data_IF_639941849427
#
_entry.id   IF_639941849427
#
_cell.length_a   1.000
_cell.length_b   1.000
_cell.length_c   1.000
_cell.angle_alpha   90.00
_cell.angle_beta   90.00
_cell.angle_gamma   90.00
#
_symmetry.space_group_name_H-M   'P 1'
#
loop_
_entity.id
_entity.type
_entity.pdbx_description
1 polymer ?
#
# COMPACT_ATOMS: atom_id res chain seq x y z
N UNK A 1 -46.18 -31.27 5.14
CA UNK A 1 -45.50 -30.17 6.03
C UNK A 1 -44.17 -30.11 6.43
N UNK A 2 -43.40 -31.46 5.84
CA UNK A 2 -41.92 -31.39 6.39
C UNK A 2 -41.12 -30.80 5.42
N UNK A 3 -41.46 -29.94 4.32
CA UNK A 3 -40.40 -29.62 3.07
C UNK A 3 -40.55 -27.99 3.71
N UNK A 4 -41.96 -27.44 3.79
CA UNK A 4 -41.55 -25.70 4.41
C UNK A 4 -39.81 -25.81 6.22
N UNK A 5 -40.24 -26.37 6.81
CA UNK A 5 -39.35 -26.71 7.65
C UNK A 5 -37.42 -26.88 7.44
N UNK A 6 -37.75 -27.39 6.02
CA UNK A 6 -35.83 -27.90 5.26
C UNK A 6 -35.62 -26.17 4.81
N UNK A 7 -36.47 -25.44 4.31
CA UNK A 7 -36.87 -24.11 3.67
C UNK A 7 -36.14 -23.23 4.69
N UNK A 8 -37.03 -22.71 5.37
CA UNK A 8 -36.81 -21.99 6.71
C UNK A 8 -35.37 -22.08 7.20
N UNK A 9 -34.74 -23.48 7.49
CA UNK A 9 -33.36 -23.79 7.90
C UNK A 9 -32.36 -23.53 7.15
N UNK A 10 -32.52 -23.80 5.44
CA UNK A 10 -31.46 -23.52 4.25
C UNK A 10 -31.70 -21.69 4.27
N UNK A 11 -32.56 -20.69 4.64
CA UNK A 11 -32.18 -19.61 4.91
C UNK A 11 -31.61 -19.09 5.80
N UNK A 12 -31.99 -19.73 6.80
CA UNK A 12 -31.36 -19.18 8.31
C UNK A 12 -29.44 -19.09 7.92
N UNK A 13 -29.47 -20.77 7.23
CA UNK A 13 -28.10 -20.88 7.33
C UNK A 13 -27.32 -19.52 5.88
N UNK A 14 -28.05 -19.46 5.11
CA UNK A 14 -27.87 -18.77 4.36
C UNK A 14 -27.64 -17.04 4.54
N UNK A 15 -28.04 -16.58 5.94
CA UNK A 15 -28.34 -15.04 6.17
C UNK A 15 -27.03 -15.63 7.03
N UNK A 16 -26.58 -16.71 7.57
CA UNK A 16 -25.27 -16.77 8.58
C UNK A 16 -24.37 -16.58 8.12
N UNK A 17 -24.06 -16.34 6.69
CA UNK A 17 -23.13 -16.51 5.68
C UNK A 17 -22.58 -14.61 5.34
N UNK A 18 -23.53 -14.06 5.80
CA UNK A 18 -23.62 -12.66 5.23
C UNK A 18 -23.17 -11.49 6.55
N UNK A 19 -22.38 -12.27 7.70
CA UNK A 19 -21.57 -11.52 8.76
C UNK A 19 -20.54 -10.61 8.14
N UNK A 20 -21.53 -9.07 7.77
CA UNK A 20 -20.35 -8.26 7.87
C UNK A 20 -19.12 -8.65 8.24
N UNK A 21 -17.74 -8.79 7.86
CA UNK A 21 -16.33 -8.58 7.99
C UNK A 21 -16.47 -7.44 8.49
N UNK A 22 -16.70 -7.10 9.73
CA UNK A 22 -16.40 -5.31 10.27
C UNK A 22 -14.56 -5.72 9.62
N UNK A 23 -14.34 -4.83 8.70
CA UNK A 23 -12.87 -4.76 8.43
C UNK A 23 -11.82 -4.74 9.32
N UNK A 24 -10.84 -5.56 9.80
CA UNK A 24 -9.80 -5.62 10.05
C UNK A 24 -9.13 -4.59 10.26
N UNK A 25 -8.79 -3.74 11.21
CA UNK A 25 -7.77 -3.05 12.14
C UNK A 25 -6.31 -3.27 11.60
N UNK A 26 -5.66 -2.78 11.30
CA UNK A 26 -4.36 -3.05 10.61
C UNK A 26 -3.29 -2.08 11.59
N UNK A 27 -2.18 -2.55 12.03
CA UNK A 27 -1.54 -2.26 12.85
C UNK A 27 0.20 -2.78 12.05
N UNK A 28 1.36 -2.19 12.51
CA UNK A 28 2.55 -2.81 12.28
C UNK A 28 2.96 -3.69 13.10
N UNK A 29 1.98 -5.03 13.98
CA UNK A 29 2.09 -5.35 14.36
C UNK A 29 1.50 -6.92 13.99
N UNK A 30 0.16 -6.69 12.84
CA UNK A 30 -0.69 -7.53 12.29
C UNK A 30 -0.53 -7.79 10.91
N UNK A 31 -0.01 -6.69 10.34
CA UNK A 31 -0.13 -6.30 8.70
C UNK A 31 1.33 -7.52 8.31
N UNK A 32 0.38 -8.08 7.20
CA UNK A 32 1.63 -9.11 6.88
C UNK A 32 2.87 -8.07 5.78
N UNK A 33 4.04 -8.61 6.18
CA UNK A 33 5.26 -7.95 5.40
C UNK A 33 5.47 -9.14 3.89
N UNK A 34 5.61 -8.27 3.00
CA UNK A 34 5.64 -9.88 1.88
C UNK A 34 6.89 -10.34 1.85
N UNK A 35 7.48 -8.98 1.32
CA UNK A 35 9.81 -9.21 1.12
C UNK A 35 9.97 -10.06 2.41
N UNK A 36 9.48 -10.65 3.36
CA UNK A 36 10.05 -11.46 4.54
C UNK A 36 9.84 -13.13 4.26
N UNK A 37 9.08 -13.02 3.56
CA UNK A 37 8.79 -14.63 2.93
C UNK A 37 9.49 -14.32 1.56
N UNK A 38 9.00 -14.13 0.71
CA UNK A 38 9.36 -13.84 -0.93
C UNK A 38 9.94 -12.47 -1.07
N UNK A 39 11.16 -12.38 -1.40
CA UNK A 39 11.82 -11.12 -1.48
C UNK A 39 11.44 -10.28 -3.19
N UNK A 40 10.70 -11.21 -3.73
CA UNK A 40 10.11 -10.28 -4.84
C UNK A 40 8.59 -9.60 -4.80
N UNK A 41 8.58 -9.53 -3.36
CA UNK A 41 6.79 -9.22 -3.35
C UNK A 41 7.18 -8.21 -2.62
N UNK A 42 6.61 -7.06 -2.64
CA UNK A 42 6.86 -5.24 -1.72
C UNK A 42 5.58 -4.93 -1.55
N UNK A 43 4.65 -5.16 -2.02
CA UNK A 43 3.27 -4.70 -1.74
C UNK A 43 2.10 -5.76 -0.54
N UNK A 44 1.97 -5.14 0.04
CA UNK A 44 1.10 -5.97 1.17
C UNK A 44 -0.52 -5.28 1.01
N UNK A 45 -1.52 -6.46 0.31
CA UNK A 45 -2.97 -6.12 0.40
C UNK A 45 -3.37 -7.21 0.96
N UNK A 46 -3.58 -7.52 2.60
CA UNK A 46 -4.42 -8.54 2.87
C UNK A 46 -6.03 -8.45 2.99
N UNK A 47 -6.44 -7.21 2.49
CA UNK A 47 -7.71 -7.15 2.32
C UNK A 47 -8.21 -7.28 0.63
N UNK A 48 -7.29 -7.22 0.05
CA UNK A 48 -7.55 -7.46 -1.61
C UNK A 48 -8.16 -6.74 -2.28
N UNK A 49 -7.34 -5.09 -2.06
CA UNK A 49 -8.16 -4.29 -3.12
C UNK A 49 -7.46 -4.06 -4.19
N UNK A 50 -6.54 -4.85 -4.86
CA UNK A 50 -5.31 -4.99 -5.80
C UNK A 50 -5.23 -5.88 -6.33
N UNK A 51 -5.65 -5.66 -7.74
CA UNK A 51 -5.57 -7.37 -8.85
C UNK A 51 -4.13 -7.77 -9.09
N UNK A 52 -4.49 -8.90 -9.63
CA UNK A 52 -2.75 -9.44 -9.97
C UNK A 52 -2.13 -8.35 -10.86
N UNK A 53 -2.81 -7.88 -11.94
CA UNK A 53 -1.94 -7.39 -12.80
C UNK A 53 -1.34 -6.06 -12.18
N UNK A 54 -1.79 -5.18 -11.41
CA UNK A 54 -1.63 -3.81 -10.67
C UNK A 54 -0.40 -4.25 -9.91
N UNK A 55 -1.28 -5.27 -8.91
CA UNK A 55 0.17 -5.86 -7.71
C UNK A 55 1.48 -6.12 -8.14
N UNK A 56 1.49 -6.81 -9.94
CA UNK A 56 2.59 -7.15 -10.42
C UNK A 56 3.58 -5.95 -11.47
N UNK A 57 2.69 -4.79 -11.31
CA UNK A 57 3.30 -4.08 -11.90
C UNK A 57 3.69 -3.10 -10.79
N UNK A 58 2.99 -3.44 -9.77
CA UNK A 58 4.01 -2.63 -8.96
C UNK A 58 5.03 -2.97 -8.35
N UNK A 59 4.49 -4.58 -8.11
CA UNK A 59 6.02 -5.10 -7.49
C UNK A 59 7.48 -5.18 -8.35
N UNK A 60 6.89 -5.09 -9.75
CA UNK A 60 8.52 -4.91 -10.83
C UNK A 60 8.71 -3.48 -10.62
N UNK A 61 8.28 -2.18 -9.75
CA UNK A 61 8.72 -1.20 -9.72
C UNK A 61 9.85 -0.78 -8.97
N UNK A 62 8.97 -1.58 -7.73
CA UNK A 62 9.77 -1.60 -5.99
C UNK A 62 10.45 -2.46 -5.81
N UNK A 63 10.98 -3.91 -6.69
CA UNK A 63 11.86 -4.29 -7.27
C UNK A 63 13.09 -3.31 -7.67
N UNK A 64 12.84 -3.22 -8.57
CA UNK A 64 13.60 -2.12 -9.27
C UNK A 64 14.42 -0.74 -8.09
N UNK A 65 13.51 -0.24 -7.62
CA UNK A 65 14.05 0.67 -6.59
C UNK A 65 15.03 -0.09 -5.49
N UNK A 66 14.83 -1.19 -5.34
CA UNK A 66 15.42 -1.82 -4.28
C UNK A 66 17.15 -2.32 -5.19
N UNK A 67 16.84 -2.73 -6.12
CA UNK A 67 17.91 -3.61 -6.73
C UNK A 67 18.89 -2.05 -7.54
N UNK A 68 18.10 -1.52 -8.17
CA UNK A 68 18.72 -0.07 -9.11
C UNK A 68 19.23 0.73 -7.84
N UNK A 69 17.99 1.35 -7.21
CA UNK A 69 18.11 2.62 -6.77
C UNK A 69 18.84 2.23 -4.80
N UNK A 70 19.14 1.11 -4.44
CA UNK A 70 19.38 0.78 -3.21
C UNK A 70 18.39 1.49 -1.95
N UNK A 71 17.17 1.41 -2.46
CA UNK A 71 16.10 1.48 -1.50
C UNK A 71 15.19 0.63 -1.40
N UNK A 72 15.47 0.32 0.29
CA UNK A 72 14.53 -0.97 0.32
C UNK A 72 12.83 -0.61 0.99
N UNK A 73 12.20 -1.36 0.56
CA UNK A 73 10.85 -0.59 0.80
C UNK A 73 9.42 -1.77 0.83
N UNK A 74 8.76 -1.09 1.20
CA UNK A 74 7.58 -2.15 1.42
C UNK A 74 6.21 -0.87 0.83
N UNK A 75 4.97 -1.54 0.37
CA UNK A 75 3.73 -0.70 -0.01
C UNK A 75 2.37 -1.52 0.71
N UNK A 76 2.34 -0.72 1.23
CA UNK A 76 0.68 -1.49 2.13
C UNK A 76 -0.13 -1.14 1.97
N UNK A 77 -1.46 -1.72 1.32
CA UNK A 77 -2.86 -1.12 1.50
C UNK A 77 -3.84 -2.10 2.06
N UNK A 78 -4.62 -1.37 2.82
CA UNK A 78 -5.46 -2.25 4.07
C UNK A 78 -6.77 -0.79 3.95
N UNK A 79 -7.73 -1.21 4.48
CA UNK A 79 -9.05 -1.07 4.38
C UNK A 79 -8.85 0.15 5.43
N UNK A 80 -8.49 -0.31 6.73
CA UNK A 80 -8.63 0.32 8.19
C UNK A 80 -6.93 0.29 9.01
N UNK A 81 -6.53 1.42 9.21
CA UNK A 81 -5.56 1.69 10.01
C UNK A 81 -5.56 2.19 11.81
N UNK A 82 -4.76 1.33 12.61
CA UNK A 82 -5.49 2.05 13.76
C UNK A 82 -5.14 3.26 14.14
N UNK A 83 -6.28 3.75 14.80
CA UNK A 83 -6.63 5.55 15.18
C UNK A 83 -6.34 6.18 13.75
N UNK A 84 -6.71 5.56 12.42
CA UNK A 84 -6.85 6.08 11.48
C UNK A 84 -6.03 7.34 11.26
N UNK A 85 -4.59 6.68 11.14
CA UNK A 85 -3.14 7.32 11.32
C UNK A 85 -1.69 6.34 10.45
N UNK A 86 -2.29 6.66 8.84
CA UNK A 86 -1.31 6.25 8.02
C UNK A 86 -0.40 6.78 8.76
N UNK A 87 0.04 7.84 9.16
CA UNK A 87 1.81 8.39 9.04
C UNK A 87 2.06 7.45 10.33
N UNK A 88 2.08 7.66 11.41
CA UNK A 88 1.73 6.27 12.48
C UNK A 88 2.51 5.13 12.24
N UNK A 89 1.13 4.72 10.91
CA UNK A 89 1.18 2.91 10.72
C UNK A 89 2.64 3.04 10.16
N UNK A 90 3.22 3.90 9.35
CA UNK A 90 4.51 3.79 8.28
C UNK A 90 5.53 4.14 9.21
N UNK A 91 5.59 5.11 10.28
CA UNK A 91 6.61 4.90 11.19
C UNK A 91 7.15 3.71 12.25
N UNK A 92 5.63 2.91 12.41
CA UNK A 92 6.14 1.55 13.00
C UNK A 92 6.49 0.55 12.47
N UNK A 93 6.07 0.17 11.16
CA UNK A 93 6.27 -0.52 10.40
C UNK A 93 7.56 0.01 10.13
N UNK A 94 8.41 1.08 9.92
CA UNK A 94 9.68 0.96 9.16
C UNK A 94 10.49 1.08 10.21
N UNK A 95 10.70 1.47 11.68
CA UNK A 95 11.12 1.26 12.49
C UNK A 95 11.25 -0.51 13.17
N UNK A 96 9.98 -1.40 13.11
CA UNK A 96 9.80 -2.55 13.26
C UNK A 96 10.59 -3.63 12.33
N UNK A 97 10.46 -3.18 11.14
CA UNK A 97 10.61 -4.12 10.37
C UNK A 97 12.61 -3.28 10.33
N UNK A 98 12.93 -2.34 10.25
CA UNK A 98 13.90 -1.86 10.06
C UNK A 98 13.95 -1.81 8.83
N UNK A 99 13.26 -0.84 8.08
CA UNK A 99 13.19 -0.43 6.99
C UNK A 99 14.07 0.96 6.26
N UNK A 100 15.07 0.81 5.46
CA UNK A 100 16.41 1.14 5.44
C UNK A 100 17.62 0.82 6.10
N UNK A 101 18.47 0.58 5.20
CA UNK A 101 19.72 0.03 5.86
C UNK A 101 20.14 0.77 6.11
N UNK A 102 20.67 0.64 7.77
CA UNK A 102 21.73 1.48 9.34
C UNK A 102 22.24 1.80 8.36
N UNK A 103 22.95 2.38 7.48
CA UNK A 103 23.96 3.09 7.06
C UNK A 103 23.82 4.06 6.19
N UNK A 104 23.11 3.26 5.08
CA UNK A 104 22.63 4.71 4.03
C UNK A 104 20.62 5.08 4.35
N UNK A 105 20.31 4.75 5.59
CA UNK A 105 19.31 5.11 5.92
C UNK A 105 17.74 5.22 4.68
N UNK A 106 18.00 4.49 3.35
CA UNK A 106 17.33 4.28 2.21
C UNK A 106 16.44 3.96 2.27
N UNK A 107 15.17 4.68 3.15
CA UNK A 107 13.96 3.63 3.21
C UNK A 107 12.91 3.93 2.62
N UNK A 108 11.81 3.48 2.41
CA UNK A 108 10.40 3.82 2.12
C UNK A 108 9.67 3.08 2.62
N UNK A 109 8.77 3.64 3.23
CA UNK A 109 7.03 2.84 3.71
C UNK A 109 6.01 3.69 2.97
N UNK A 110 5.12 2.91 2.57
CA UNK A 110 3.46 3.78 1.33
C UNK A 110 2.73 3.03 2.65
N UNK A 111 1.83 3.85 2.93
CA UNK A 111 0.73 3.27 3.68
C UNK A 111 -0.19 4.00 2.71
N UNK A 112 -1.74 2.71 2.44
CA UNK A 112 -2.71 3.55 1.99
C UNK A 112 -3.84 2.85 2.46
N UNK A 113 -4.77 3.62 3.35
CA UNK A 113 -5.83 3.64 4.23
C UNK A 113 -7.00 3.56 3.33
N UNK A 114 -7.29 2.79 2.76
CA UNK A 114 -8.86 2.84 1.91
C UNK A 114 -9.60 3.65 2.38
N UNK A 115 -10.35 2.70 3.34
CA UNK A 115 -11.77 3.08 4.44
C UNK A 115 -11.66 4.16 5.37
N UNK A 116 -10.33 4.00 5.66
CA UNK A 116 -10.38 5.70 6.28
C UNK A 116 -9.89 7.23 5.43
N UNK A 117 -9.38 7.10 4.08
CA UNK A 117 -9.17 7.89 3.13
C UNK A 117 -7.83 8.55 3.31
N UNK A 118 -7.07 8.04 4.02
CA UNK A 118 -5.93 8.25 4.78
C UNK A 118 -4.54 7.45 3.76
N UNK A 119 -3.35 8.38 3.37
CA UNK A 119 -2.43 8.04 3.10
C UNK A 119 -1.06 8.62 3.82
N UNK A 120 -0.22 7.91 3.21
CA UNK A 120 1.20 8.46 3.94
C UNK A 120 2.57 7.53 3.10
N UNK A 121 3.73 8.88 2.29
CA UNK A 121 4.30 8.25 1.44
C UNK A 121 5.75 8.56 2.51
N UNK A 122 6.54 7.76 3.39
CA UNK A 122 7.33 7.65 4.10
C UNK A 122 8.97 7.56 4.00
N UNK A 123 9.82 8.55 3.24
CA UNK A 123 10.77 8.21 2.56
C UNK A 123 12.06 8.59 3.98
N UNK A 124 12.60 7.49 4.12
CA UNK A 124 14.17 7.69 5.04
C UNK A 124 15.09 8.60 4.61
N UNK A 125 15.82 8.84 5.72
CA UNK A 125 16.66 10.18 5.75
C UNK A 125 17.87 10.12 4.77
N UNK A 126 18.14 9.27 4.63
CA UNK A 126 19.07 9.12 3.14
C UNK A 126 18.13 8.68 1.80
N UNK A 127 16.87 9.17 1.63
CA UNK A 127 16.34 9.31 0.19
C UNK A 127 15.52 10.49 0.26
N UNK A 128 15.37 11.44 1.31
CA UNK A 128 14.92 13.03 1.11
C UNK A 128 15.72 13.79 0.38
N UNK A 129 16.95 14.15 0.06
CA UNK A 129 17.50 14.76 -0.88
C UNK A 129 17.03 14.19 -2.49
N UNK A 130 16.25 13.17 -2.84
CA UNK A 130 16.12 12.49 -3.94
C UNK A 130 13.90 11.67 -4.22
N UNK A 131 13.63 12.40 -3.00
CA UNK A 131 12.08 11.92 -2.81
C UNK A 131 12.03 13.05 -1.33
N UNK A 132 11.28 14.37 -2.10
CA UNK A 132 11.56 15.02 -1.25
C UNK A 132 9.92 15.38 -0.26
N UNK A 133 9.58 15.68 0.51
CA UNK A 133 7.89 16.10 1.03
C UNK A 133 7.12 16.49 -0.11
N UNK A 134 7.83 17.64 -1.02
CA UNK A 134 6.80 17.95 -1.85
C UNK A 134 6.62 17.30 -3.06
N UNK A 135 7.93 16.34 -2.97
CA UNK A 135 7.48 15.80 -4.28
C UNK A 135 6.79 14.09 -3.81
N UNK A 136 6.55 13.90 -2.45
CA UNK A 136 5.62 12.60 -1.58
C UNK A 136 4.40 13.52 -2.22
N UNK A 137 4.52 14.66 -1.60
CA UNK A 137 2.87 15.16 -1.64
C UNK A 137 2.12 15.15 -3.39
N UNK A 138 2.76 15.86 -4.00
CA UNK A 138 2.62 15.83 -5.72
C UNK A 138 2.34 14.41 -6.08
N UNK A 139 3.45 13.18 -6.05
CA UNK A 139 3.06 11.77 -6.36
C UNK A 139 1.77 11.75 -6.10
N UNK A 140 1.47 11.43 -4.50
CA UNK A 140 0.36 10.97 -3.82
C UNK A 140 -0.83 11.70 -4.45
N UNK A 141 -0.85 12.85 -4.89
CA UNK A 141 -2.30 13.72 -5.23
C UNK A 141 -2.29 13.25 -6.77
N UNK A 142 -1.23 13.08 -7.69
CA UNK A 142 -1.46 12.54 -8.70
C UNK A 142 -1.29 11.14 -8.86
N UNK A 143 -1.08 10.35 -8.12
CA UNK A 143 -1.33 8.93 -8.60
C UNK A 143 -2.40 7.85 -7.41
N UNK A 144 -2.08 8.50 -5.65
CA UNK A 144 -2.83 7.78 -5.10
C UNK A 144 -4.45 8.79 -4.82
N UNK A 145 -4.84 9.96 -4.36
CA UNK A 145 -6.00 10.83 -4.59
C UNK A 145 -6.38 10.96 -6.14
N UNK A 146 -5.65 11.01 -7.18
CA UNK A 146 -6.82 10.88 -8.21
C UNK A 146 -7.33 9.77 -8.27
N UNK A 147 -6.59 8.37 -8.49
CA UNK A 147 -7.12 6.83 -8.59
C UNK A 147 -7.78 6.18 -7.48
N UNK A 148 -7.71 6.65 -6.40
CA UNK A 148 -8.88 6.29 -5.25
C UNK A 148 -9.99 7.38 -5.62
N UNK A 149 -9.88 8.23 -5.63
CA UNK A 149 -11.31 8.94 -5.60
C UNK A 149 -11.88 8.66 -7.84
N UNK A 150 -11.62 7.83 -8.23
CA UNK A 150 -11.90 7.12 -9.33
C UNK A 150 -12.48 5.58 -8.79
N UNK A 151 -12.26 5.15 -7.91
CA UNK A 151 -12.41 4.04 -7.12
C UNK A 151 -11.76 3.01 -7.74
N UNK A 152 -10.10 3.14 -8.06
CA UNK A 152 -9.30 2.49 -9.09
C UNK A 152 -8.25 2.64 -7.63
N UNK A 153 -8.00 1.89 -6.78
CA UNK A 153 -6.78 1.45 -6.09
C UNK A 153 -5.93 0.30 -6.39
N UNK A 154 -5.96 -0.30 -7.56
CA UNK A 154 -4.63 -0.97 -8.08
C UNK A 154 -4.50 0.01 -8.88
N UNK A 155 -4.63 0.35 -9.73
CA UNK A 155 -3.96 1.59 -10.17
C UNK A 155 -3.06 2.41 -9.26
N UNK A 156 -3.56 3.17 -8.82
CA UNK A 156 -3.15 4.02 -6.90
C UNK A 156 -2.00 3.45 -6.94
N UNK A 157 -1.76 1.89 -6.82
CA UNK A 157 -0.68 1.18 -6.03
C UNK A 157 0.53 1.16 -7.38
N UNK A 158 -0.01 0.96 -8.67
CA UNK A 158 0.75 0.03 -9.44
C UNK A 158 1.88 1.74 -10.04
N UNK A 159 0.71 2.90 -9.98
CA UNK A 159 1.45 4.35 -10.85
C UNK A 159 1.85 4.88 -9.85
N UNK A 160 1.76 5.11 -8.44
CA UNK A 160 2.71 5.73 -7.30
C UNK A 160 4.17 4.56 -7.06
N UNK A 161 3.56 3.63 -7.23
CA UNK A 161 5.37 2.58 -7.25
C UNK A 161 5.95 3.20 -8.76
N UNK A 162 5.75 3.24 -9.76
CA UNK A 162 6.39 3.72 -11.26
C UNK A 162 6.75 5.21 -10.82
N UNK A 163 5.88 6.24 -10.39
CA UNK A 163 6.36 7.33 -10.35
C UNK A 163 7.65 7.34 -9.33
N UNK A 164 7.30 7.16 -8.05
CA UNK A 164 8.33 7.35 -7.26
C UNK A 164 9.69 6.16 -7.78
N UNK A 165 9.83 4.99 -8.16
CA UNK A 165 10.86 4.17 -9.29
C UNK A 165 11.95 5.39 -9.98
N UNK A 166 11.02 5.94 -10.73
CA UNK A 166 11.24 7.28 -11.91
C UNK A 166 12.06 8.21 -11.16
N UNK A 167 11.06 8.99 -10.27
CA UNK A 167 11.40 9.91 -9.73
C UNK A 167 13.32 9.66 -8.76
N UNK A 168 13.02 8.89 -8.23
CA UNK A 168 14.73 8.09 -7.20
C UNK A 168 15.32 7.98 -8.85
N UNK A 169 15.23 7.48 -9.45
CA UNK A 169 15.75 6.59 -10.45
C UNK A 169 16.37 8.22 -11.77
N UNK A 170 15.84 8.93 -12.11
CA UNK A 170 16.24 9.99 -12.99
C UNK A 170 15.96 11.57 -12.53
N UNK A 171 15.11 11.54 -11.43
CA UNK A 171 15.00 13.05 -11.07
C UNK A 171 13.54 13.53 -11.35
N UNK A 172 12.89 12.45 -12.22
CA UNK A 172 11.43 13.09 -12.73
C UNK A 172 10.44 11.79 -12.75
N UNK A 173 9.16 12.47 -12.71
CA UNK A 173 7.95 11.13 -12.37
C UNK A 173 7.96 10.48 -13.35
N UNK A 174 7.90 11.17 -14.94
CA UNK A 174 6.79 10.61 -15.63
C UNK A 174 5.76 10.89 -15.70
N UNK A 175 5.06 11.83 -14.57
CA UNK A 175 3.72 12.41 -14.62
C UNK A 175 3.75 13.84 -15.17
N UNK A 176 3.44 13.85 -16.22
CA UNK A 176 3.62 15.60 -16.85
C UNK A 176 2.88 17.02 -16.03
N UNK A 177 1.63 16.57 -15.24
CA UNK A 177 1.37 17.08 -14.40
C UNK A 177 1.89 17.67 -12.93
N UNK A 178 3.14 16.88 -12.69
CA UNK A 178 4.24 17.08 -11.95
C UNK A 178 5.78 17.30 -12.20
N UNK A 179 5.67 17.31 -13.21
CA UNK A 179 7.44 17.12 -13.63
C UNK A 179 7.57 19.07 -14.08
N UNK A 180 6.83 19.46 -14.35
CA UNK A 180 6.50 21.41 -15.17
C UNK A 180 6.58 22.08 -13.54
#
# INVERSE_FOLDING_TARGET
>A
MRFKRYFLALMMVAFHALALKAGEVWTAKNVPIPFLRDSTQYVSDPDGYVDKVQKDSANFYLQKLKLECGVQNVLIIVGKVDNQDAFRMAQDVGNQYGIGYKKSRRGLVIVIAVEDHKYFIAPGSGLEGELTDVDCDDIARACIVKYMREGNPGEAVASVSRAIYNKVKSGRTGIADVDE
#
